data_IF_063198580475
#
_entry.id   IF_063198580475
#
_cell.length_a   1.000
_cell.length_b   1.000
_cell.length_c   1.000
_cell.angle_alpha   90.00
_cell.angle_beta   90.00
_cell.angle_gamma   90.00
#
_symmetry.space_group_name_H-M   'P 1'
#
loop_
_entity.id
_entity.type
_entity.pdbx_description
1 polymer ?
#
# COMPACT_ATOMS: atom_id res chain seq x y z
N UNK A 1 -8.03 -15.19 2.27
CA UNK A 1 -6.25 -15.16 2.70
C UNK A 1 -6.13 -14.87 4.10
N UNK A 2 -5.48 -15.64 4.85
CA UNK A 2 -5.77 -15.09 6.37
C UNK A 2 -5.42 -13.43 6.80
N UNK A 3 -4.68 -12.55 6.08
CA UNK A 3 -5.07 -11.36 6.88
C UNK A 3 -6.46 -10.77 6.16
N UNK A 4 -6.84 -10.64 5.05
CA UNK A 4 -8.25 -10.13 4.68
C UNK A 4 -9.27 -11.28 5.38
N UNK A 5 -9.57 -12.14 5.83
CA UNK A 5 -10.11 -12.71 6.15
C UNK A 5 -10.57 -12.55 7.95
N UNK A 6 -9.24 -11.78 8.53
CA UNK A 6 -8.73 -10.80 9.63
C UNK A 6 -9.33 -9.51 10.01
N UNK A 7 -9.27 -8.67 8.46
CA UNK A 7 -9.68 -7.54 8.38
C UNK A 7 -11.23 -7.26 8.33
N UNK A 8 -11.84 -8.02 7.14
CA UNK A 8 -12.65 -8.71 7.08
C UNK A 8 -13.86 -8.64 8.30
N UNK A 9 -13.13 -9.16 8.98
CA UNK A 9 -14.20 -9.90 10.52
C UNK A 9 -13.70 -8.37 11.44
N UNK A 10 -12.89 -8.08 11.54
CA UNK A 10 -12.45 -6.95 12.53
C UNK A 10 -13.40 -5.25 11.99
N UNK A 11 -14.02 -5.24 10.85
CA UNK A 11 -14.40 -4.65 9.97
C UNK A 11 -16.26 -4.47 10.84
N UNK A 12 -16.72 -6.12 10.24
CA UNK A 12 -17.73 -7.23 11.29
C UNK A 12 -17.56 -6.59 12.67
N UNK A 13 -16.85 -6.72 13.31
CA UNK A 13 -16.93 -6.46 15.26
C UNK A 13 -16.85 -5.34 15.79
N UNK A 14 -16.17 -4.17 14.66
CA UNK A 14 -15.98 -2.96 15.10
C UNK A 14 -15.79 -1.99 13.78
N UNK A 15 -17.31 -1.12 13.73
CA UNK A 15 -17.45 -0.40 12.81
C UNK A 15 -16.63 1.15 12.86
N UNK A 16 -15.76 0.83 13.57
CA UNK A 16 -14.67 2.22 13.88
C UNK A 16 -13.28 1.84 13.55
N UNK A 17 -13.24 0.30 12.65
CA UNK A 17 -12.23 -0.21 12.46
C UNK A 17 -11.48 0.63 11.35
N UNK A 18 -11.94 0.83 10.43
CA UNK A 18 -11.03 2.22 9.44
C UNK A 18 -10.69 3.64 9.97
N UNK A 19 -10.92 3.78 11.56
CA UNK A 19 -10.28 4.89 11.81
C UNK A 19 -9.00 4.84 12.31
N UNK A 20 -8.54 3.56 13.01
CA UNK A 20 -7.09 2.93 13.55
C UNK A 20 -6.79 1.87 12.41
N UNK A 21 -7.46 1.08 11.54
CA UNK A 21 -6.87 0.14 10.73
C UNK A 21 -6.84 0.09 9.57
N UNK A 22 -5.78 -0.08 8.72
CA UNK A 22 -6.29 -0.30 7.32
C UNK A 22 -5.16 -1.10 6.29
N UNK A 23 -6.00 -2.15 5.53
CA UNK A 23 -5.39 -3.37 5.01
C UNK A 23 -4.64 -2.63 3.41
N UNK A 24 -3.50 -2.82 2.87
CA UNK A 24 -3.17 -2.08 1.84
C UNK A 24 -2.36 -3.56 0.99
N UNK A 25 -3.09 -3.92 -0.21
CA UNK A 25 -2.49 -5.11 -1.12
C UNK A 25 -1.46 -4.95 -2.02
N UNK A 26 -0.69 -5.35 -2.11
CA UNK A 26 0.49 -5.65 -3.39
C UNK A 26 0.52 -6.75 -4.04
N UNK A 27 -0.45 -6.31 -5.28
CA UNK A 27 -0.48 -7.03 -6.30
C UNK A 27 1.26 -7.29 -7.02
N UNK A 28 1.76 -8.83 -6.90
CA UNK A 28 3.18 -8.95 -7.18
C UNK A 28 3.67 -9.26 -6.31
N UNK A 29 4.03 -8.51 -5.07
CA UNK A 29 5.12 -8.97 -4.16
C UNK A 29 4.98 -10.05 -3.68
N UNK A 30 5.97 -10.88 -3.25
CA UNK A 30 5.98 -12.21 -2.62
C UNK A 30 6.08 -11.72 -0.92
N UNK A 31 6.25 -12.84 0.16
CA UNK A 31 6.57 -12.60 1.48
C UNK A 31 7.69 -11.18 1.75
N UNK A 32 7.07 -10.33 2.19
CA UNK A 32 7.56 -9.14 2.63
C UNK A 32 8.60 -8.01 1.44
N UNK A 33 9.21 -8.93 0.61
CA UNK A 33 9.34 -8.37 -0.34
C UNK A 33 9.56 -9.35 -1.96
N UNK A 34 10.49 -8.75 -2.53
CA UNK A 34 10.47 -9.14 -3.85
C UNK A 34 9.48 -9.69 -4.67
N UNK A 35 9.11 -10.48 -5.81
CA UNK A 35 8.48 -10.56 -6.62
C UNK A 35 8.15 -9.19 -8.04
N UNK A 36 7.85 -9.77 -9.05
CA UNK A 36 7.65 -8.60 -9.74
C UNK A 36 6.58 -7.11 -9.76
N UNK A 37 5.76 -7.41 -8.15
CA UNK A 37 5.56 -6.06 -8.41
C UNK A 37 6.51 -4.77 -7.37
N UNK A 38 5.75 -3.86 -7.42
CA UNK A 38 6.36 -2.59 -6.02
C UNK A 38 6.19 -2.96 -5.00
N UNK A 39 7.74 -3.48 -3.90
CA UNK A 39 7.89 -3.68 -2.75
C UNK A 39 8.30 -2.78 -2.05
N UNK A 40 8.18 -1.56 -2.07
CA UNK A 40 8.67 -0.19 -1.24
C UNK A 40 7.43 -0.36 -0.53
N UNK A 41 7.82 0.60 0.10
CA UNK A 41 6.52 1.84 0.25
C UNK A 41 7.00 2.35 1.87
N UNK A 42 7.18 3.70 2.08
CA UNK A 42 7.35 4.31 3.37
C UNK A 42 6.05 4.29 4.50
N UNK A 43 6.25 3.05 4.87
CA UNK A 43 5.26 2.76 5.90
C UNK A 43 5.80 3.78 7.20
N UNK A 44 6.84 4.03 7.88
CA UNK A 44 7.21 5.02 9.15
C UNK A 44 6.86 5.94 8.84
N UNK A 45 6.58 6.89 7.53
CA UNK A 45 6.16 8.22 7.41
C UNK A 45 4.62 8.31 7.28
N UNK A 46 4.34 6.77 6.93
CA UNK A 46 2.36 6.90 6.44
C UNK A 46 1.74 6.79 7.76
N UNK A 47 2.29 5.40 8.90
CA UNK A 47 2.15 5.94 10.30
C UNK A 47 2.31 7.14 11.03
N UNK A 48 3.79 7.75 10.71
CA UNK A 48 3.97 9.07 11.26
C UNK A 48 2.79 9.84 11.38
N UNK A 49 2.62 10.26 9.76
CA UNK A 49 1.37 10.86 9.47
C UNK A 49 -0.24 10.74 10.15
N UNK A 50 -0.17 9.69 10.45
CA UNK A 50 -1.30 9.31 10.20
C UNK A 50 -1.73 9.76 12.14
N UNK A 51 -0.88 9.15 12.65
CA UNK A 51 -0.59 9.12 14.69
C UNK A 51 -0.57 10.53 14.87
N UNK A 52 0.17 11.51 14.21
CA UNK A 52 0.59 12.61 14.48
C UNK A 52 0.11 13.85 14.00
N UNK A 53 -0.23 12.89 13.00
CA UNK A 53 -1.10 14.73 11.84
C UNK A 53 -2.33 14.60 11.46
N UNK A 54 -2.93 13.35 12.11
CA UNK A 54 -3.94 12.57 11.99
C UNK A 54 -4.63 12.27 10.32
N UNK A 55 -3.66 12.36 9.40
CA UNK A 55 -3.29 12.38 8.23
C UNK A 55 -3.76 10.90 7.92
N UNK A 56 -4.55 10.37 7.62
CA UNK A 56 -4.98 8.30 7.43
C UNK A 56 -4.90 8.55 6.19
N UNK A 57 -3.81 7.64 5.53
CA UNK A 57 -3.57 7.66 4.38
C UNK A 57 -4.41 6.93 3.19
N UNK A 58 -5.21 7.93 2.49
CA UNK A 58 -5.72 7.25 1.47
C UNK A 58 -5.23 6.64 0.53
N UNK A 59 -4.13 6.75 0.14
CA UNK A 59 -3.76 6.35 -1.46
C UNK A 59 -1.78 6.64 -1.04
N UNK A 60 -1.11 5.30 -1.26
CA UNK A 60 0.21 5.37 -0.95
C UNK A 60 0.62 5.19 -2.47
N UNK A 61 1.98 5.29 -2.20
CA UNK A 61 3.29 4.79 -3.69
C UNK A 61 4.23 4.03 -3.09
N UNK A 62 3.63 2.96 -3.76
CA UNK A 62 4.59 1.95 -3.56
C UNK A 62 5.64 1.70 -5.01
N UNK A 63 6.92 1.72 -5.05
CA UNK A 63 7.97 1.62 -5.96
C UNK A 63 8.68 -0.19 -5.96
N UNK A 64 9.53 -0.58 -7.20
CA UNK A 64 10.09 -1.06 -7.36
C UNK A 64 11.43 -0.97 -7.56
N UNK A 65 12.60 -0.75 -6.93
CA UNK A 65 13.73 -0.71 -7.14
C UNK A 65 14.61 -2.06 -8.46
N UNK A 66 15.46 -1.42 -9.40
CA UNK A 66 16.63 -2.26 -9.88
C UNK A 66 17.87 -2.63 -8.64
N UNK A 67 18.78 -3.64 -9.27
CA UNK A 67 20.20 -3.71 -8.07
C UNK A 67 20.98 -2.05 -7.93
N UNK A 68 20.48 -1.29 -9.10
CA UNK A 68 21.26 0.16 -8.88
C UNK A 68 20.51 0.85 -7.94
N UNK A 69 19.03 0.47 -7.50
CA UNK A 69 18.43 1.24 -6.35
C UNK A 69 18.02 2.48 -7.61
N UNK A 70 17.42 2.17 -8.76
CA UNK A 70 16.82 3.06 -9.36
C UNK A 70 15.36 2.79 -9.23
N UNK A 71 14.32 3.40 -9.48
CA UNK A 71 12.77 3.20 -9.33
C UNK A 71 12.88 2.71 -11.22
N UNK A 72 12.40 1.40 -11.25
CA UNK A 72 11.67 0.75 -12.42
C UNK A 72 10.03 0.70 -12.32
N UNK A 73 9.60 0.64 -11.34
CA UNK A 73 7.72 0.76 -11.28
C UNK A 73 7.65 1.24 -10.20
N UNK A 74 6.73 2.24 -10.46
CA UNK A 74 5.95 3.09 -9.56
C UNK A 74 4.21 2.66 -9.44
N UNK A 75 3.40 2.28 -8.54
CA UNK A 75 2.20 2.35 -8.50
C UNK A 75 1.56 2.62 -7.15
N UNK A 76 0.24 3.40 -7.47
CA UNK A 76 -0.54 3.93 -6.37
C UNK A 76 -1.19 2.52 -6.04
N UNK A 77 -1.47 2.67 -4.17
CA UNK A 77 -2.13 1.56 -3.92
C UNK A 77 -2.83 2.12 -2.09
N UNK A 78 -3.82 1.49 -2.30
CA UNK A 78 -5.45 2.47 -2.05
C UNK A 78 -5.73 1.10 -0.66
N UNK A 79 -6.36 1.65 0.25
CA UNK A 79 -6.91 1.01 1.50
C UNK A 79 -8.13 -0.07 0.83
N UNK A 80 -8.05 -1.08 1.00
CA UNK A 80 -8.92 -2.47 0.92
C UNK A 80 -9.84 -2.32 1.31
N UNK A 81 -11.29 -2.39 0.78
CA UNK A 81 -11.42 -3.33 -0.70
C UNK A 81 -10.61 -2.20 -2.06
N UNK A 82 -10.52 -1.04 -1.80
CA UNK A 82 -10.51 0.05 -3.11
C UNK A 82 -9.25 -0.68 -3.68
N UNK A 83 -9.17 -0.84 -5.01
CA UNK A 83 -8.48 -1.15 -5.79
C UNK A 83 -7.72 -0.09 -6.82
N UNK A 84 -6.60 0.63 -7.07
CA UNK A 84 -6.49 1.68 -7.66
C UNK A 84 -6.17 1.17 -9.28
N UNK A 85 -6.22 2.34 -10.15
CA UNK A 85 -6.30 2.26 -11.69
C UNK A 85 -5.35 1.64 -11.88
N UNK A 86 -5.31 0.53 -12.81
CA UNK A 86 -4.24 -0.42 -13.01
C UNK A 86 -3.41 0.94 -14.36
N UNK A 87 -3.36 2.02 -14.13
CA UNK A 87 -2.14 2.28 -15.28
C UNK A 87 -1.02 2.78 -14.88
N UNK A 88 0.24 2.14 -15.87
CA UNK A 88 1.30 2.22 -15.92
C UNK A 88 1.57 3.93 -16.58
N UNK A 89 1.22 4.36 -15.51
CA UNK A 89 1.64 5.45 -16.21
C UNK A 89 3.41 6.05 -16.41
N UNK A 90 3.93 5.80 -17.50
CA UNK A 90 4.74 5.88 -17.82
C UNK A 90 5.08 7.33 -17.48
N UNK A 91 5.63 7.94 -16.39
CA UNK A 91 6.66 8.65 -16.43
C UNK A 91 8.01 8.68 -17.01
N UNK A 92 7.93 9.43 -18.35
CA UNK A 92 9.16 9.48 -19.06
C UNK A 92 10.03 10.85 -18.27
N UNK A 93 10.73 10.42 -17.65
CA UNK A 93 12.18 11.68 -16.83
C UNK A 93 12.31 12.66 -18.48
N UNK A 94 11.86 13.69 -18.22
CA UNK A 94 12.31 14.47 -18.61
C UNK A 94 13.80 14.94 -17.85
#
# INVERSE_FOLDING_TARGET
MGTIDYYEQLEVVDSAARDYARLYMLPGVLHCSGGPGPDQVDWVEAIRAWVEDGDAPERLTASKLDSSGQTTLTRPVCPYPQFGPSTMESETQS
#
